data_IF_977932448383
#
_entry.id   IF_977932448383
#
_cell.length_a   1.000
_cell.length_b   1.000
_cell.length_c   1.000
_cell.angle_alpha   90.00
_cell.angle_beta   90.00
_cell.angle_gamma   90.00
#
_symmetry.space_group_name_H-M   'P 1'
#
loop_
_entity.id
_entity.type
_entity.pdbx_description
1 polymer ?
#
# COMPACT_ATOMS: atom_id res chain seq x y z
N UNK A 1 -4.49 -15.71 -6.87
CA UNK A 1 -4.75 -15.21 -5.45
C UNK A 1 -6.08 -14.51 -5.13
N UNK A 2 -6.16 -13.32 -5.82
CA UNK A 2 -7.61 -12.98 -5.81
C UNK A 2 -8.76 -13.38 -6.20
N UNK A 3 -8.77 -14.50 -7.05
CA UNK A 3 -9.96 -15.74 -7.47
C UNK A 3 -9.79 -16.57 -6.25
N UNK A 4 -9.27 -16.96 -5.29
CA UNK A 4 -9.50 -18.28 -4.23
C UNK A 4 -10.17 -17.13 -3.28
N UNK A 5 -9.86 -15.78 -3.02
CA UNK A 5 -10.36 -15.31 -1.89
C UNK A 5 -11.98 -14.61 -2.62
N UNK A 6 -12.45 -14.69 -3.26
CA UNK A 6 -13.74 -14.34 -4.49
C UNK A 6 -13.49 -12.71 -4.08
N UNK A 7 -12.79 -12.01 -4.59
CA UNK A 7 -12.41 -10.64 -4.24
C UNK A 7 -11.68 -9.84 -4.97
N UNK A 8 -11.54 -8.43 -5.40
CA UNK A 8 -11.20 -7.30 -5.87
C UNK A 8 -10.18 -6.94 -5.36
N UNK A 9 -9.26 -6.33 -6.52
CA UNK A 9 -8.07 -5.38 -5.72
C UNK A 9 -8.35 -4.41 -5.06
N UNK A 10 -9.87 -3.59 -5.35
CA UNK A 10 -10.10 -2.66 -4.29
C UNK A 10 -10.95 -3.26 -2.98
N UNK A 11 -10.86 -4.64 -2.40
CA UNK A 11 -11.20 -4.91 -1.31
C UNK A 11 -10.23 -5.33 0.08
N UNK A 12 -8.69 -4.45 -1.06
CA UNK A 12 -7.94 -4.72 -0.01
C UNK A 12 -6.97 -3.37 0.16
N UNK A 13 -6.29 -3.34 1.28
CA UNK A 13 -5.08 -2.32 1.46
C UNK A 13 -3.99 -2.55 1.57
N UNK A 14 -2.82 -2.30 0.44
CA UNK A 14 -1.69 -2.70 0.65
C UNK A 14 -0.97 -1.67 1.33
N UNK A 15 -0.42 -2.71 2.26
CA UNK A 15 1.06 -2.01 3.42
C UNK A 15 1.96 -2.29 3.24
N UNK A 16 3.31 -1.76 2.83
CA UNK A 16 4.21 -1.99 2.19
C UNK A 16 5.51 -0.95 3.07
N UNK A 17 6.70 -1.26 3.33
CA UNK A 17 8.06 -0.51 2.92
C UNK A 17 8.83 -0.17 2.04
N UNK A 18 9.05 -0.75 0.67
CA UNK A 18 9.28 -0.54 -0.55
C UNK A 18 8.36 -0.40 -1.56
N UNK A 19 9.34 0.86 -1.89
CA UNK A 19 8.42 1.40 -3.13
C UNK A 19 8.69 0.68 -4.91
N UNK A 20 9.59 0.21 -4.76
CA UNK A 20 9.95 -0.16 -6.47
C UNK A 20 9.50 -1.96 -6.30
N UNK A 21 9.61 -2.88 -4.95
CA UNK A 21 8.73 -4.25 -5.19
C UNK A 21 7.75 -4.30 -4.88
N UNK A 22 7.23 -3.73 -3.66
CA UNK A 22 5.64 -3.80 -3.11
C UNK A 22 5.21 -2.51 -4.05
N UNK A 23 5.04 -1.27 -3.99
CA UNK A 23 4.05 -0.57 -4.66
C UNK A 23 3.91 -0.34 -5.93
N UNK A 24 4.96 -0.73 -6.80
CA UNK A 24 4.89 -0.22 -8.20
C UNK A 24 4.11 -1.59 -9.00
N UNK A 25 4.49 -2.39 -8.84
CA UNK A 25 4.13 -3.77 -8.67
C UNK A 25 2.51 -4.05 -8.54
N UNK A 26 2.29 -3.42 -7.35
CA UNK A 26 0.73 -3.35 -6.91
C UNK A 26 0.04 -2.57 -7.80
N UNK A 27 0.30 -1.43 -7.97
CA UNK A 27 -0.11 -0.07 -8.83
C UNK A 27 -0.66 -0.56 -10.32
N UNK A 28 0.52 -1.64 -10.55
CA UNK A 28 0.31 -2.26 -12.21
C UNK A 28 -0.58 -3.12 -12.00
N UNK A 29 -0.84 -4.05 -11.06
CA UNK A 29 -1.52 -4.89 -11.01
C UNK A 29 -3.18 -4.32 -10.55
N UNK A 30 -3.24 -3.18 -10.42
CA UNK A 30 -4.60 -2.47 -10.36
C UNK A 30 -5.16 -2.31 -9.03
N UNK A 31 -4.23 -2.44 -7.96
CA UNK A 31 -4.19 -1.97 -6.28
C UNK A 31 -4.17 -0.46 -6.74
N UNK A 32 -5.61 0.04 -5.72
CA UNK A 32 -5.16 1.59 -5.58
C UNK A 32 -4.79 1.80 -3.98
N UNK A 33 -5.72 1.08 -2.90
CA UNK A 33 -5.37 1.54 -1.80
C UNK A 33 -3.93 1.02 -0.96
N UNK A 34 -3.29 2.32 -1.45
CA UNK A 34 -1.76 1.63 -1.21
C UNK A 34 -1.35 2.29 -0.22
N UNK A 35 -0.59 2.10 0.84
CA UNK A 35 -0.13 2.56 1.79
C UNK A 35 1.27 2.45 2.16
N UNK A 36 2.51 3.29 1.80
CA UNK A 36 3.77 3.21 2.00
C UNK A 36 4.08 3.60 3.47
N UNK A 37 4.73 2.52 3.96
CA UNK A 37 5.35 2.43 6.15
C UNK A 37 6.62 2.92 5.45
N UNK A 38 6.73 4.16 5.98
CA UNK A 38 8.00 5.02 4.85
C UNK A 38 9.09 5.11 7.08
N UNK A 39 9.74 3.84 6.45
CA UNK A 39 10.46 3.53 7.86
C UNK A 39 11.97 4.16 7.68
N UNK A 40 12.43 4.69 6.15
CA UNK A 40 13.07 4.91 5.50
C UNK A 40 14.24 3.85 4.85
N UNK A 41 13.51 2.13 4.42
CA UNK A 41 14.33 1.17 3.80
C UNK A 41 14.28 1.49 2.21
N UNK A 42 13.47 2.39 1.31
CA UNK A 42 13.77 2.62 0.27
C UNK A 42 13.55 4.14 -0.31
N UNK A 43 14.05 4.68 -1.10
CA UNK A 43 13.86 6.27 -1.80
C UNK A 43 12.37 6.23 -1.80
N UNK A 44 11.78 7.61 -1.47
CA UNK A 44 10.01 7.19 -1.61
C UNK A 44 10.40 8.01 -3.22
N UNK A 45 9.36 7.41 -4.18
CA UNK A 45 9.51 7.82 -5.31
C UNK A 45 7.98 8.82 -5.75
N UNK A 46 7.71 8.80 -6.83
CA UNK A 46 6.49 9.81 -6.75
C UNK A 46 5.58 9.30 -8.00
N UNK A 47 4.42 9.25 -8.71
CA UNK A 47 3.45 8.94 -9.38
C UNK A 47 2.50 7.71 -9.79
N UNK A 48 2.83 6.84 -7.86
CA UNK A 48 2.38 6.00 -7.90
C UNK A 48 0.92 5.40 -6.72
N UNK A 49 0.77 6.88 -6.89
CA UNK A 49 -0.82 6.67 -5.84
C UNK A 49 -0.53 6.43 -4.62
N UNK A 50 0.22 6.22 -3.97
CA UNK A 50 0.52 5.49 -2.82
C UNK A 50 0.17 6.77 -1.57
N UNK A 51 -0.58 6.57 0.05
CA UNK A 51 -0.69 7.43 0.43
C UNK A 51 0.84 7.05 2.07
N UNK A 52 1.63 7.82 2.51
CA UNK A 52 2.69 7.50 2.89
C UNK A 52 2.03 7.94 4.73
N UNK A 53 2.81 6.89 5.20
CA UNK A 53 2.72 6.91 6.80
C UNK A 53 3.92 6.52 7.34
N UNK A 54 3.81 7.45 8.91
CA UNK A 54 5.13 6.98 9.29
C UNK A 54 5.32 5.68 10.82
N UNK A 55 4.23 5.82 10.93
CA UNK A 55 3.48 4.19 11.91
C UNK A 55 2.64 3.18 11.48
N UNK A 56 2.27 2.91 12.15
CA UNK A 56 0.77 1.44 12.02
C UNK A 56 -0.13 2.35 12.77
N UNK A 57 -0.15 3.06 13.95
CA UNK A 57 -0.83 3.86 14.72
C UNK A 57 -1.51 5.07 13.58
N UNK A 58 -0.70 5.40 13.02
CA UNK A 58 -0.95 6.62 12.47
C UNK A 58 -2.25 6.11 11.10
N UNK A 59 -1.76 4.80 10.48
CA UNK A 59 -2.50 3.70 9.48
C UNK A 59 -4.05 3.78 10.52
N UNK A 60 -4.01 2.84 11.51
CA UNK A 60 -4.92 2.60 12.39
C UNK A 60 -5.64 3.58 12.80
N UNK A 61 -5.22 4.62 12.75
CA UNK A 61 -5.96 6.44 13.11
C UNK A 61 -6.69 6.61 12.10
N UNK A 62 -6.42 6.23 11.03
CA UNK A 62 -7.13 6.36 9.15
C UNK A 62 -8.47 5.65 8.83
N UNK A 63 -7.91 4.51 9.47
CA UNK A 63 -8.79 3.31 9.38
C UNK A 63 -10.03 3.56 10.27
N UNK A 64 -9.96 3.92 11.33
CA UNK A 64 -10.86 4.19 12.38
C UNK A 64 -10.73 2.57 13.46
N UNK A 65 -9.58 2.30 13.24
CA UNK A 65 -9.70 1.06 14.21
C UNK A 65 -8.33 1.02 15.08
#
# INVERSE_FOLDING_TARGET
MLDQLDASPEDFVHVASHTRYDHMSMHDMGFRNLVLLDRGYDPVTHGYDYVTVKSLDDLNTMLGI
#
